data_IF_380698601490
#
_entry.id   IF_380698601490
#
_cell.length_a   1.000
_cell.length_b   1.000
_cell.length_c   1.000
_cell.angle_alpha   90.00
_cell.angle_beta   90.00
_cell.angle_gamma   90.00
#
_symmetry.space_group_name_H-M   'P 1'
#
loop_
_entity.id
_entity.type
_entity.pdbx_description
1 polymer ?
#
# COMPACT_ATOMS: atom_id res chain seq x y z
N UNK A 1 0.80 -11.05 -1.91
CA UNK A 1 -0.11 -10.45 -2.28
C UNK A 1 -0.15 -8.80 -2.98
N UNK A 2 -1.07 -8.23 -3.74
CA UNK A 2 -0.71 -6.91 -3.83
C UNK A 2 -1.63 -6.09 -2.98
N UNK A 3 -1.00 -4.75 -3.09
CA UNK A 3 -1.31 -3.86 -2.46
C UNK A 3 -2.76 -3.58 -2.45
N UNK A 4 -3.24 -3.81 -3.90
CA UNK A 4 -4.69 -3.37 -4.76
C UNK A 4 -5.49 -4.40 -3.95
N UNK A 5 -5.58 -5.71 -3.40
CA UNK A 5 -5.64 -7.10 -2.74
C UNK A 5 -6.17 -6.56 -1.33
N UNK A 6 -5.41 -6.79 -0.58
CA UNK A 6 -5.38 -5.99 0.68
C UNK A 6 -6.43 -4.50 1.14
N UNK A 7 -6.15 -3.45 0.26
CA UNK A 7 -6.68 -2.63 0.66
C UNK A 7 -8.16 -3.22 -0.20
N UNK A 8 -8.83 -3.68 -0.92
CA UNK A 8 -10.37 -3.96 -1.25
C UNK A 8 -10.65 -5.05 -0.07
N UNK A 9 -9.83 -6.15 0.68
CA UNK A 9 -9.96 -6.89 2.09
C UNK A 9 -10.48 -6.03 3.19
N UNK A 10 -9.69 -5.08 3.27
CA UNK A 10 -10.15 -4.16 4.17
C UNK A 10 -11.28 -3.01 4.19
N UNK A 11 -11.95 -3.07 2.70
CA UNK A 11 -13.08 -2.36 2.49
C UNK A 11 -13.02 -1.12 2.03
N UNK A 12 -11.29 -0.95 1.80
CA UNK A 12 -10.62 0.81 1.54
C UNK A 12 -10.91 1.19 0.61
N UNK A 13 -11.48 2.23 -0.07
CA UNK A 13 -11.32 3.27 -1.12
C UNK A 13 -9.62 3.40 -1.68
N UNK A 14 -9.18 3.80 -2.61
CA UNK A 14 -7.94 4.55 -3.12
C UNK A 14 -7.47 5.95 -2.01
N UNK A 15 -8.61 6.58 -2.09
CA UNK A 15 -8.85 7.90 -1.07
C UNK A 15 -8.53 7.64 0.72
N UNK A 16 -9.71 6.88 0.85
CA UNK A 16 -9.33 6.33 2.62
C UNK A 16 -8.18 5.80 2.50
N UNK A 17 -7.49 5.46 1.46
CA UNK A 17 -5.98 4.50 1.98
C UNK A 17 -4.61 5.75 1.87
N UNK A 18 -5.25 6.72 1.22
CA UNK A 18 -4.18 8.04 1.06
C UNK A 18 -4.98 8.76 2.27
N UNK A 19 -6.10 9.24 3.10
CA UNK A 19 -6.24 9.70 4.00
C UNK A 19 -4.89 9.41 5.41
N UNK A 20 -5.61 7.88 5.33
CA UNK A 20 -4.84 6.98 6.60
C UNK A 20 -3.94 6.82 6.14
N UNK A 21 -3.13 7.10 5.21
CA UNK A 21 -1.79 6.70 5.29
C UNK A 21 -0.83 7.72 5.31
N UNK A 22 -1.91 8.96 5.13
CA UNK A 22 -1.10 10.29 4.93
C UNK A 22 -0.47 10.53 3.51
N UNK A 23 -0.71 9.83 3.01
CA UNK A 23 0.30 9.74 1.25
C UNK A 23 -1.19 10.28 0.63
N UNK A 24 -0.50 11.11 -0.72
CA UNK A 24 -1.15 11.50 -2.03
C UNK A 24 -1.91 10.22 -2.51
N UNK A 25 -3.31 11.23 -3.16
CA UNK A 25 -4.15 10.00 -3.94
C UNK A 25 -3.00 8.80 -4.91
N UNK A 26 -2.31 10.08 -5.61
CA UNK A 26 -1.56 9.69 -7.02
C UNK A 26 -0.62 8.91 -6.89
N UNK A 27 0.29 9.12 -5.19
CA UNK A 27 1.31 8.49 -5.17
C UNK A 27 0.72 6.72 -4.68
N UNK A 28 -0.74 6.58 -4.01
CA UNK A 28 -1.55 5.21 -4.17
C UNK A 28 -1.71 4.59 -5.04
N UNK A 29 -2.13 5.39 -6.07
CA UNK A 29 -2.57 4.83 -7.05
C UNK A 29 -1.19 4.39 -7.98
N UNK A 30 -0.55 5.14 -7.76
CA UNK A 30 0.95 4.91 -8.56
C UNK A 30 1.60 3.69 -8.26
N UNK A 31 1.47 3.37 -6.82
CA UNK A 31 1.95 2.43 -5.79
C UNK A 31 1.73 1.11 -6.43
N UNK A 32 0.06 0.96 -6.21
CA UNK A 32 -0.87 0.22 -6.61
C UNK A 32 -0.64 -0.35 -8.40
N UNK A 33 -0.28 0.51 -9.25
CA UNK A 33 0.36 -0.05 -10.56
C UNK A 33 1.65 -0.03 -10.63
N UNK A 34 2.59 0.28 -10.16
CA UNK A 34 3.95 -0.07 -10.21
C UNK A 34 4.65 -1.19 -9.07
N UNK A 35 4.03 -1.28 -8.44
CA UNK A 35 4.37 -1.81 -6.83
C UNK A 35 5.41 -1.41 -6.04
N UNK A 36 6.01 0.15 -6.66
CA UNK A 36 7.18 0.47 -6.29
C UNK A 36 6.94 1.47 -5.65
N UNK A 37 7.85 1.71 -4.52
CA UNK A 37 7.51 2.83 -3.33
C UNK A 37 9.04 2.68 -2.47
N UNK A 38 8.99 4.09 -1.61
CA UNK A 38 10.35 4.14 -0.63
C UNK A 38 9.96 3.28 0.50
N UNK A 39 10.79 2.75 1.15
CA UNK A 39 10.37 2.25 2.77
C UNK A 39 9.19 2.93 3.39
N UNK A 40 9.71 4.14 3.37
CA UNK A 40 8.91 5.27 3.86
C UNK A 40 7.44 5.32 3.49
N UNK A 41 6.97 5.07 2.41
CA UNK A 41 5.66 4.89 1.93
C UNK A 41 5.18 3.76 2.39
N UNK A 42 6.06 2.36 1.78
CA UNK A 42 5.68 1.04 2.67
C UNK A 42 5.23 0.70 3.94
N UNK A 43 6.18 2.01 4.81
CA UNK A 43 5.48 1.75 6.08
C UNK A 43 4.38 2.52 6.70
N UNK A 44 3.92 3.70 6.04
CA UNK A 44 2.81 4.06 6.12
C UNK A 44 1.89 3.57 5.38
N UNK A 45 1.95 2.88 4.25
CA UNK A 45 0.77 1.99 4.36
C UNK A 45 1.02 0.60 4.76
N UNK A 46 1.74 -0.08 5.40
CA UNK A 46 1.51 -1.14 6.39
C UNK A 46 0.90 -0.80 7.29
N UNK A 47 1.37 0.44 7.97
CA UNK A 47 0.51 1.04 8.96
C UNK A 47 -0.87 1.09 9.23
N UNK A 48 -1.27 2.02 7.70
CA UNK A 48 -2.55 1.79 7.76
C UNK A 48 -3.46 0.99 7.86
N UNK A 49 -2.63 -0.15 6.62
CA UNK A 49 -3.80 -1.44 6.28
C UNK A 49 -3.41 -2.75 7.71
N UNK A 50 -2.53 -2.17 9.22
CA UNK A 50 -2.57 -2.73 9.60
C UNK A 50 -1.64 -4.12 9.30
N UNK A 51 -1.01 -4.57 8.63
CA UNK A 51 -0.21 -5.29 7.90
C UNK A 51 0.93 -5.17 7.93
N UNK A 52 1.93 -5.90 7.47
CA UNK A 52 3.50 -6.37 7.52
C UNK A 52 4.05 -5.54 6.16
N UNK A 53 5.20 -5.42 5.76
CA UNK A 53 5.34 -4.54 4.47
C UNK A 53 5.69 -5.41 3.25
N UNK A 54 6.44 -6.86 4.04
CA UNK A 54 6.39 -8.17 3.30
C UNK A 54 4.90 -9.00 2.72
N UNK A 55 3.74 -8.53 3.22
CA UNK A 55 2.11 -8.72 3.39
C UNK A 55 2.07 -7.79 1.59
N UNK A 56 2.31 -6.99 1.94
CA UNK A 56 2.09 -5.79 0.58
C UNK A 56 3.26 -6.05 -0.63
N UNK A 57 4.48 -5.94 -0.41
CA UNK A 57 5.19 -6.06 -0.89
C UNK A 57 6.75 -7.07 -0.45
N UNK A 58 6.00 -8.37 -1.37
CA UNK A 58 6.97 -9.54 -0.83
C UNK A 58 8.07 -9.37 -1.88
N UNK A 59 9.26 -9.22 -0.80
CA UNK A 59 10.26 -9.61 -1.33
C UNK A 59 10.65 -10.61 -2.37
N UNK A 60 10.48 -10.30 -3.72
CA UNK A 60 10.47 -11.06 -5.00
C UNK A 60 11.99 -11.24 -5.13
N UNK A 61 12.69 -12.16 -3.44
CA UNK A 61 14.11 -12.48 -4.29
C UNK A 61 14.50 -13.67 -4.98
N UNK A 62 15.09 -13.38 -6.21
CA UNK A 62 15.48 -14.07 -7.13
C UNK A 62 17.07 -13.72 -6.92
#
# INVERSE_FOLDING_TARGET
MTLKKIRMEKGLTQEELAIKSKISLSSIVRIERTGKCTITLAQKIANALNVTIDEIFPDNGK
#
